data_IF_982214736070
#
_entry.id   IF_982214736070
#
_cell.length_a   1.000
_cell.length_b   1.000
_cell.length_c   1.000
_cell.angle_alpha   90.00
_cell.angle_beta   90.00
_cell.angle_gamma   90.00
#
_symmetry.space_group_name_H-M   'P 1'
#
loop_
_entity.id
_entity.type
_entity.pdbx_description
1 polymer ?
#
# COMPACT_ATOMS: atom_id res chain seq x y z
N UNK A 1 12.86 9.07 1.33
CA UNK A 1 11.67 10.26 0.94
C UNK A 1 11.04 10.96 2.20
N UNK A 2 10.58 11.62 2.59
CA UNK A 2 10.04 12.29 4.30
C UNK A 2 8.47 12.53 4.09
N UNK A 3 7.69 12.02 5.20
CA UNK A 3 6.43 12.24 5.32
C UNK A 3 6.14 14.14 5.33
N UNK A 4 5.03 14.67 5.08
CA UNK A 4 5.04 15.80 5.01
C UNK A 4 3.85 16.28 6.32
N UNK A 5 3.00 15.54 6.80
CA UNK A 5 2.26 15.51 7.69
C UNK A 5 1.97 14.03 8.55
N UNK A 6 1.16 14.01 9.27
CA UNK A 6 0.94 12.63 9.93
C UNK A 6 -0.60 12.20 10.80
N UNK A 7 -0.89 11.45 10.22
CA UNK A 7 -2.37 10.87 11.00
C UNK A 7 -2.18 9.96 11.81
N UNK A 8 -2.25 9.54 12.88
CA UNK A 8 -1.65 8.55 13.93
C UNK A 8 -2.53 7.69 14.37
N UNK A 9 -2.62 6.36 14.04
CA UNK A 9 -4.22 5.20 13.99
C UNK A 9 -3.49 4.34 15.03
N UNK A 10 -4.02 4.23 15.89
CA UNK A 10 -4.06 2.86 16.97
C UNK A 10 -4.59 1.39 16.66
N UNK A 11 -3.66 0.29 16.25
CA UNK A 11 -4.80 -1.17 15.85
C UNK A 11 -5.15 -1.35 17.13
N UNK A 12 -6.98 -1.41 17.24
CA UNK A 12 -7.16 -2.17 18.28
C UNK A 12 -7.07 -3.87 18.43
N UNK A 13 -5.98 -4.20 17.56
CA UNK A 13 -5.87 -5.58 17.60
C UNK A 13 -4.50 -5.96 17.19
N UNK A 14 -3.78 -7.13 17.57
CA UNK A 14 -2.97 -7.47 17.01
C UNK A 14 -2.69 -7.75 15.35
N UNK A 15 -2.18 -7.28 14.82
CA UNK A 15 -2.15 -7.51 13.40
C UNK A 15 -0.68 -8.25 13.21
N UNK A 16 -0.70 -9.55 12.60
CA UNK A 16 0.67 -10.18 12.20
C UNK A 16 0.83 -9.92 10.89
N UNK A 17 1.52 -8.73 10.05
CA UNK A 17 1.82 -8.06 9.28
C UNK A 17 2.95 -8.99 8.72
N UNK A 18 2.90 -10.11 7.17
CA UNK A 18 3.76 -10.47 6.44
C UNK A 18 3.53 -10.23 5.38
N UNK A 19 4.87 -9.58 4.60
CA UNK A 19 5.09 -8.59 3.48
C UNK A 19 4.71 -9.39 2.51
N UNK A 20 4.71 -10.60 2.06
CA UNK A 20 4.23 -11.21 0.85
C UNK A 20 2.61 -11.49 0.81
N UNK A 21 2.35 -11.89 2.19
CA UNK A 21 0.57 -11.50 2.16
C UNK A 21 0.15 -10.62 1.60
N UNK A 22 0.78 -9.40 2.56
CA UNK A 22 0.24 -8.03 2.46
C UNK A 22 0.67 -7.83 0.71
N UNK A 23 1.30 -8.32 -0.16
CA UNK A 23 1.70 -8.00 -1.75
C UNK A 23 0.65 -8.66 -2.48
N UNK A 24 0.48 -9.72 -1.72
CA UNK A 24 -0.27 -10.54 -2.78
C UNK A 24 -2.14 -9.83 -2.33
N UNK A 25 -2.48 -9.36 -1.29
CA UNK A 25 -3.93 -8.49 -0.82
C UNK A 25 -3.55 -7.44 -1.62
N UNK A 26 -2.89 -6.81 -1.73
CA UNK A 26 -2.72 -4.82 -2.56
C UNK A 26 -2.41 -5.47 -4.35
N UNK A 27 -2.14 -6.71 -4.56
CA UNK A 27 -1.78 -6.32 -5.77
C UNK A 27 -3.50 -6.83 -6.65
N UNK A 28 -4.46 -7.77 -5.49
CA UNK A 28 -5.72 -7.47 -6.05
C UNK A 28 -6.43 -6.38 -5.98
N UNK A 29 -6.03 -5.23 -6.12
CA UNK A 29 -6.52 -3.79 -5.83
C UNK A 29 -5.65 -2.68 -6.79
N UNK A 30 -4.57 -3.48 -7.14
CA UNK A 30 -3.39 -2.82 -7.33
C UNK A 30 -4.12 -1.45 -8.84
N UNK A 31 -3.59 -0.27 -8.87
CA UNK A 31 -4.17 0.75 -9.18
C UNK A 31 -4.40 0.30 -11.08
N UNK A 32 -5.31 0.18 -11.90
CA UNK A 32 -6.14 0.44 -12.57
C UNK A 32 -6.45 1.65 -13.52
N UNK A 33 -5.86 2.37 -14.85
CA UNK A 33 -5.86 3.79 -15.20
C UNK A 33 -7.40 3.94 -15.34
N UNK A 34 -8.25 4.80 -15.19
CA UNK A 34 -9.93 5.46 -15.69
C UNK A 34 -9.84 4.61 -16.85
N UNK A 35 -10.87 4.17 -17.18
CA UNK A 35 -11.57 3.82 -18.41
C UNK A 35 -12.73 5.20 -18.73
N UNK A 36 -13.08 5.62 -20.01
CA UNK A 36 -13.46 7.04 -20.30
C UNK A 36 -15.00 6.73 -19.49
N UNK A 37 -15.63 6.10 -19.21
CA UNK A 37 -16.98 6.12 -18.24
C UNK A 37 -17.10 6.07 -16.74
N UNK A 38 -15.51 6.05 -16.08
CA UNK A 38 -15.35 6.15 -15.23
C UNK A 38 -14.66 7.14 -14.23
N UNK A 39 -15.27 8.23 -13.22
CA UNK A 39 -14.92 9.73 -13.19
C UNK A 39 -13.87 9.36 -11.98
N UNK A 40 -13.35 8.41 -11.09
CA UNK A 40 -12.20 7.87 -10.82
C UNK A 40 -11.67 6.54 -10.03
N UNK A 41 -10.33 6.36 -9.77
CA UNK A 41 -10.31 5.04 -9.96
C UNK A 41 -8.93 4.94 -8.59
N UNK A 42 -9.08 4.27 -7.83
CA UNK A 42 -7.76 4.37 -6.75
C UNK A 42 -7.26 2.83 -6.65
N UNK A 43 -6.65 2.64 -6.46
CA UNK A 43 -5.51 1.14 -6.02
C UNK A 43 -4.29 1.60 -5.55
N UNK A 44 -3.83 0.58 -5.19
CA UNK A 44 -2.00 0.84 -4.92
C UNK A 44 -1.13 0.60 -6.03
N UNK A 45 -0.12 1.25 -5.92
CA UNK A 45 0.97 1.59 -6.69
C UNK A 45 2.43 1.77 -5.54
N UNK A 46 3.74 1.25 -6.32
CA UNK A 46 4.72 0.69 -5.93
C UNK A 46 5.26 1.98 -4.82
N UNK A 47 5.37 2.37 -3.84
CA UNK A 47 6.46 3.53 -3.05
C UNK A 47 7.33 3.46 -3.40
N UNK A 48 8.42 2.47 -3.94
CA UNK A 48 9.45 2.45 -4.49
C UNK A 48 9.80 2.29 -5.99
N UNK A 49 10.76 2.18 -6.41
CA UNK A 49 11.15 2.34 -8.36
C UNK A 49 11.06 0.68 -8.22
N UNK A 50 10.44 -0.33 -7.37
CA UNK A 50 10.99 -1.57 -7.43
C UNK A 50 9.47 -2.62 -7.91
N UNK A 51 8.64 -1.65 -8.44
CA UNK A 51 7.51 -2.24 -8.95
C UNK A 51 6.60 -2.89 -7.76
N UNK A 52 7.63 -3.56 -6.45
CA UNK A 52 6.66 -3.52 -5.36
C UNK A 52 5.52 -3.01 -4.95
N UNK A 53 4.73 -3.52 -4.49
CA UNK A 53 3.45 -2.65 -3.51
C UNK A 53 3.74 -2.86 -2.15
N UNK A 54 4.77 -3.62 -1.36
CA UNK A 54 5.70 -3.79 -0.10
C UNK A 54 6.69 -3.06 -0.20
N UNK A 55 6.97 -2.07 0.81
CA UNK A 55 8.42 -2.10 1.17
C UNK A 55 8.74 -2.53 3.13
N UNK A 56 9.25 -3.67 2.93
CA UNK A 56 9.29 -3.66 4.46
C UNK A 56 10.58 -3.79 4.62
N UNK A 57 11.09 -2.94 6.17
CA UNK A 57 12.35 -2.72 6.62
C UNK A 57 12.10 -2.69 8.44
N UNK A 58 12.86 -3.48 8.90
CA UNK A 58 12.62 -4.39 10.34
C UNK A 58 11.60 -3.53 10.89
N UNK A 59 10.70 -4.51 10.65
CA UNK A 59 8.94 -4.71 10.79
C UNK A 59 8.09 -3.43 10.37
N UNK A 60 8.98 -2.67 9.91
CA UNK A 60 8.26 -1.22 9.07
C UNK A 60 7.68 -1.48 8.31
N UNK A 61 6.15 -1.19 7.64
CA UNK A 61 5.89 -1.66 6.47
C UNK A 61 5.50 0.05 5.49
N UNK A 62 5.97 -0.05 4.57
CA UNK A 62 5.56 1.09 3.59
C UNK A 62 4.83 0.60 2.75
N UNK A 63 3.81 1.08 2.11
CA UNK A 63 2.61 0.54 1.23
C UNK A 63 2.32 1.60 -0.08
#
# INVERSE_FOLDING_TARGET
MIFKNAHVYRLTQSVNLDADQCERALQQRAFRPCSGIRPSSFGWVSPTSDETLVHEVAGCFLF
#
